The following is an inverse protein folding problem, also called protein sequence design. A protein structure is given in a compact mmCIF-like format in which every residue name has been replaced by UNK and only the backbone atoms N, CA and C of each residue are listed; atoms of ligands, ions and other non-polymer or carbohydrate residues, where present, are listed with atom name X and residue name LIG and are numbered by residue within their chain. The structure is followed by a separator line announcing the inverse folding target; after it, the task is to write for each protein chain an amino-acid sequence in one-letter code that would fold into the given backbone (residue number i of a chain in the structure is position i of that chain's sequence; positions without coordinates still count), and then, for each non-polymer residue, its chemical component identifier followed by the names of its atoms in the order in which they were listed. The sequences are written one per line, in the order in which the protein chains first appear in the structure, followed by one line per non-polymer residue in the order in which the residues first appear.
data_IF_461861759525
#
_entry.id   IF_461861759525
#
_cell.length_a   1.000
_cell.length_b   1.000
_cell.length_c   1.000
_cell.angle_alpha   90.00
_cell.angle_beta   90.00
_cell.angle_gamma   90.00
#
_symmetry.space_group_name_H-M   'P 1'
#
loop_
_entity.id
_entity.type
_entity.pdbx_description
1 polymer ?
#
# COMPACT_ATOMS: atom_id res chain seq x y z
N UNK A 1 10.87 7.07 1.85
CA UNK A 1 10.91 5.58 1.59
C UNK A 1 12.19 4.79 0.76
N UNK A 2 12.15 5.13 -0.39
CA UNK A 2 13.22 4.24 -1.21
C UNK A 2 14.21 4.06 -1.03
N UNK A 3 14.76 5.37 -0.21
CA UNK A 3 16.33 4.94 0.23
C UNK A 3 16.37 3.70 1.19
N UNK A 4 15.37 3.48 1.91
CA UNK A 4 15.05 2.21 2.42
C UNK A 4 15.39 0.41 1.53
N UNK A 5 14.37 1.10 0.30
CA UNK A 5 14.52 -0.03 -0.43
C UNK A 5 15.63 -0.32 -0.84
N UNK A 6 16.20 0.66 -1.40
CA UNK A 6 17.91 0.76 -2.17
C UNK A 6 18.90 0.25 -1.35
N UNK A 7 18.76 0.24 0.05
CA UNK A 7 20.00 -0.22 1.07
C UNK A 7 20.79 1.03 1.05
N UNK A 8 20.63 2.23 1.16
CA UNK A 8 21.26 3.44 0.94
C UNK A 8 21.33 4.43 2.14
N UNK A 9 20.28 4.16 2.84
CA UNK A 9 19.76 5.08 4.16
C UNK A 9 20.86 4.39 5.38
N UNK A 10 21.25 4.89 6.39
CA UNK A 10 22.31 4.93 7.29
C UNK A 10 21.33 4.81 8.15
N UNK A 11 21.62 3.68 9.28
CA UNK A 11 20.39 3.24 10.27
C UNK A 11 19.81 4.40 11.22
N UNK A 12 20.29 5.11 11.10
CA UNK A 12 20.17 6.65 11.91
C UNK A 12 18.87 7.17 11.27
N UNK A 13 19.02 6.85 9.69
CA UNK A 13 18.04 7.65 9.02
C UNK A 13 17.11 6.92 8.62
N UNK A 14 17.47 5.74 8.53
CA UNK A 14 15.85 4.56 9.07
C UNK A 14 15.38 4.49 9.93
N UNK A 15 15.89 4.81 11.19
CA UNK A 15 15.18 4.85 12.38
C UNK A 15 14.54 6.04 12.20
N UNK A 16 14.77 7.22 11.56
CA UNK A 16 13.62 8.67 11.65
C UNK A 16 12.65 8.72 10.46
N UNK A 17 13.01 8.17 9.78
CA UNK A 17 11.88 7.67 8.60
C UNK A 17 10.82 6.42 9.26
N UNK A 18 11.46 5.51 9.60
CA UNK A 18 10.36 4.60 10.71
C UNK A 18 9.78 5.34 11.23
N UNK A 19 10.24 5.77 12.77
CA UNK A 19 9.52 6.38 13.64
C UNK A 19 8.27 7.62 13.56
N UNK A 20 9.30 8.65 12.39
CA UNK A 20 8.69 10.06 12.38
C UNK A 20 7.53 9.98 11.30
N UNK A 21 7.64 9.17 10.21
CA UNK A 21 6.82 9.11 9.16
C UNK A 21 5.89 7.93 8.84
N UNK A 22 7.01 6.88 9.10
CA UNK A 22 5.45 5.39 8.76
C UNK A 22 4.85 5.12 9.73
N UNK A 23 5.10 5.26 11.17
CA UNK A 23 4.56 4.84 12.17
C UNK A 23 3.57 6.02 12.92
N UNK A 24 3.93 7.46 12.19
CA UNK A 24 3.35 8.46 12.80
C UNK A 24 1.98 8.67 11.69
N UNK A 25 0.78 8.54 12.43
CA UNK A 25 -0.76 8.64 11.83
C UNK A 25 -0.56 10.01 11.12
N UNK A 26 -0.21 10.95 11.55
CA UNK A 26 -0.27 12.20 10.70
C UNK A 26 0.69 12.65 9.78
N UNK A 27 1.79 11.18 9.65
CA UNK A 27 2.56 10.83 8.51
C UNK A 27 1.66 9.64 7.39
N UNK A 28 2.25 8.62 7.36
CA UNK A 28 2.16 7.31 5.93
C UNK A 28 1.25 6.21 6.96
N UNK A 29 1.31 6.45 8.42
CA UNK A 29 0.64 5.19 8.89
C UNK A 29 -0.73 5.22 8.85
N UNK A 30 -1.75 4.18 7.76
CA UNK A 30 -2.66 4.13 7.73
C UNK A 30 -2.93 2.64 8.10
N UNK A 31 -4.53 2.15 7.53
CA UNK A 31 -4.72 0.92 7.68
C UNK A 31 -4.48 -0.28 6.94
N UNK A 32 -4.43 -0.12 5.89
CA UNK A 32 -3.46 -0.57 4.82
C UNK A 32 -2.09 -0.26 5.12
N UNK A 33 -0.92 -0.17 5.27
CA UNK A 33 0.09 0.38 5.86
C UNK A 33 1.06 1.07 4.83
N UNK A 34 0.95 2.64 4.45
CA UNK A 34 2.03 3.26 4.12
C UNK A 34 1.22 4.11 2.79
N UNK A 35 0.52 5.01 3.27
CA UNK A 35 -0.68 5.75 2.36
C UNK A 35 0.97 6.55 1.61
N UNK A 36 0.64 6.57 -0.02
CA UNK A 36 1.77 7.34 -0.75
C UNK A 36 1.57 8.72 -0.38
N UNK A 37 0.78 9.49 0.31
CA UNK A 37 1.07 10.77 1.10
C UNK A 37 0.81 10.64 2.68
N UNK A 38 0.94 12.27 2.96
CA UNK A 38 1.24 12.22 4.16
C UNK A 38 -0.05 12.70 4.79
N UNK A 39 -0.63 12.00 5.74
CA UNK A 39 -2.23 12.68 6.27
C UNK A 39 -2.10 14.16 6.76
N UNK A 40 -0.86 14.46 6.97
CA UNK A 40 -0.86 16.18 7.38
C UNK A 40 -0.86 16.93 6.06
N UNK A 41 -0.52 16.62 5.22
CA UNK A 41 -0.61 17.52 4.11
C UNK A 41 -2.08 17.67 3.46
N UNK A 42 -1.90 19.35 3.36
CA UNK A 42 -3.14 19.78 2.58
C UNK A 42 -4.09 19.55 1.57
N UNK A 43 -3.18 19.17 0.79
CA UNK A 43 -3.39 18.09 -0.37
C UNK A 43 -4.14 16.52 -0.02
N UNK A 44 -3.60 15.74 0.99
CA UNK A 44 -3.98 14.61 1.27
C UNK A 44 -5.53 14.22 0.62
N UNK A 45 -5.46 13.25 0.59
CA UNK A 45 -6.85 12.90 -0.26
C UNK A 45 -6.19 11.23 -0.72
N UNK A 46 -7.71 10.41 -1.58
CA UNK A 46 -7.60 9.18 -1.91
C UNK A 46 -7.82 9.30 -3.45
N UNK A 47 -6.82 10.22 -3.70
CA UNK A 47 -7.12 10.12 -5.12
C UNK A 47 -5.26 9.88 -5.81
N UNK A 48 -5.13 8.62 -6.48
CA UNK A 48 -3.86 8.19 -6.98
C UNK A 48 -2.82 8.27 -6.13
N UNK A 49 -1.83 9.27 -6.26
CA UNK A 49 -0.66 9.49 -5.52
C UNK A 49 -0.38 10.17 -4.34
N UNK A 50 -2.01 10.79 -3.80
CA UNK A 50 -2.07 12.00 -2.67
C UNK A 50 -2.65 11.58 -1.22
N UNK A 51 -2.44 9.90 -1.25
CA UNK A 51 -2.79 9.25 0.04
C UNK A 51 -3.66 7.77 -0.41
N UNK A 52 -3.90 7.59 -1.53
CA UNK A 52 -4.14 6.27 -1.65
C UNK A 52 -3.18 4.95 -1.45
N UNK A 53 -2.83 3.86 -0.86
CA UNK A 53 -1.76 2.90 -1.16
C UNK A 53 -2.12 2.09 -2.19
N UNK A 54 -0.38 2.36 -2.79
CA UNK A 54 -0.24 1.47 -4.08
C UNK A 54 0.92 0.52 -3.43
N UNK A 55 0.47 -0.83 -4.12
CA UNK A 55 0.49 -1.95 -3.75
C UNK A 55 2.45 -2.23 -3.75
N UNK A 56 2.94 -1.70 -4.95
CA UNK A 56 4.50 -1.76 -5.53
C UNK A 56 4.90 -0.99 -4.93
N UNK A 57 4.31 0.12 -4.49
CA UNK A 57 5.40 1.24 -3.25
C UNK A 57 5.25 0.26 -1.86
N UNK A 58 4.15 0.05 -1.65
CA UNK A 58 3.99 -0.62 -0.25
C UNK A 58 4.69 -1.87 -0.16
N UNK A 59 5.17 -2.79 -0.96
CA UNK A 59 5.87 -4.03 -1.34
C UNK A 59 7.73 -2.98 -0.82
N UNK A 60 7.77 -2.48 -2.23
CA UNK A 60 9.22 -2.13 -1.97
C UNK A 60 9.65 -1.43 -0.78
N UNK A 61 8.48 -0.69 0.61
CA UNK A 61 8.70 -0.02 1.35
C UNK A 61 8.94 -1.36 2.63
N UNK A 62 8.22 -2.61 2.51
CA UNK A 62 8.15 -3.64 3.35
C UNK A 62 9.44 -4.11 3.42
N UNK A 63 9.99 -4.28 1.81
CA UNK A 63 11.50 -4.90 1.78
C UNK A 63 12.30 -3.56 2.28
N UNK A 64 12.73 -2.97 2.00
CA UNK A 64 13.34 -1.93 2.67
C UNK A 64 12.80 -2.05 4.00
N UNK A 65 12.05 -2.38 4.94
CA UNK A 65 12.31 -2.25 6.01
C UNK A 65 12.41 -3.46 6.63
N UNK A 66 12.53 -4.69 5.74
CA UNK A 66 13.44 -5.98 6.07
C UNK A 66 14.80 -5.88 6.20
N UNK A 67 15.45 -4.97 5.30
CA UNK A 67 16.99 -4.86 4.90
C UNK A 67 17.52 -3.98 6.07
N UNK A 68 16.73 -3.41 7.13
CA UNK A 68 17.17 -2.73 7.99
C UNK A 68 16.25 -3.31 9.44
N UNK A 69 16.12 -4.28 9.43
CA UNK A 69 15.52 -4.89 10.44
C UNK A 69 14.30 -4.60 11.25
N UNK A 70 13.39 -4.04 10.84
CA UNK A 70 11.82 -3.88 10.84
C UNK A 70 11.02 -5.02 10.65
N UNK A 71 11.31 -6.05 10.92
CA UNK A 71 10.84 -7.32 10.44
C UNK A 71 8.94 -7.62 10.84
N UNK A 72 9.20 -7.04 12.22
CA UNK A 72 7.50 -6.85 12.39
C UNK A 72 7.07 -5.91 11.89
N UNK A 73 7.35 -5.08 11.91
CA UNK A 73 6.48 -3.81 10.98
C UNK A 73 6.19 -4.54 9.07
N UNK A 74 7.71 -4.53 8.51
CA UNK A 74 7.19 -5.20 7.71
C UNK A 74 6.42 -6.48 7.56
N UNK A 75 6.38 -7.50 8.33
CA UNK A 75 5.03 -8.73 8.40
C UNK A 75 4.09 -7.83 8.56
N UNK A 76 3.77 -7.22 9.80
CA UNK A 76 2.47 -6.36 9.70
C UNK A 76 1.78 -5.57 8.51
N UNK A 77 2.72 -5.08 7.46
CA UNK A 77 2.31 -3.75 6.67
C UNK A 77 2.08 -5.35 4.89
N UNK A 78 3.11 -6.40 5.50
CA UNK A 78 2.43 -7.42 4.37
C UNK A 78 1.11 -7.95 4.50
N UNK A 79 1.01 -8.17 5.60
CA UNK A 79 -0.15 -8.73 6.03
C UNK A 79 -1.74 -7.93 5.57
N UNK A 80 -1.67 -6.82 6.04
CA UNK A 80 -2.46 -5.48 5.80
C UNK A 80 -2.85 -5.47 4.68
N UNK A 81 -1.72 -5.62 3.49
CA UNK A 81 -1.88 -5.24 2.09
C UNK A 81 -2.59 -6.61 1.16
N UNK A 82 -1.81 -7.95 1.84
CA UNK A 82 -2.87 -9.17 1.39
C UNK A 82 -4.12 -8.93 1.76
N UNK A 83 -4.38 -8.86 3.13
CA UNK A 83 -5.68 -9.03 3.51
C UNK A 83 -6.59 -8.00 2.81
N UNK A 84 -6.66 -6.34 2.49
CA UNK A 84 -6.87 -5.88 2.11
C UNK A 84 -7.26 -6.38 0.52
N UNK A 85 -6.36 -6.54 -0.09
CA UNK A 85 -6.19 -6.82 -1.66
C UNK A 85 -7.66 -8.15 -1.76
N UNK A 86 -7.29 -9.27 -0.84
CA UNK A 86 -8.25 -10.31 -1.07
C UNK A 86 -9.34 -9.60 -0.59
N UNK A 87 -9.75 -8.98 0.49
CA UNK A 87 -10.88 -8.33 1.09
C UNK A 87 -11.69 -8.17 -0.47
N UNK A 88 -10.96 -7.36 -1.00
CA UNK A 88 -12.10 -6.13 -1.92
C UNK A 88 -11.77 -7.22 -3.44
N UNK A 89 -10.80 -8.34 -3.58
CA UNK A 89 -10.69 -9.35 -4.83
C UNK A 89 -12.74 -10.34 -4.44
N UNK A 90 -12.61 -10.59 -3.17
CA UNK A 90 -13.70 -11.51 -3.03
C UNK A 90 -15.28 -10.44 -3.22
N UNK A 91 -15.13 -9.31 -3.21
CA UNK A 91 -16.51 -8.91 -3.60
C UNK A 91 -16.50 -7.97 -4.69
N UNK A 92 -15.38 -7.95 -5.59
CA UNK A 92 -15.45 -6.86 -6.85
C UNK A 92 -14.61 -7.73 -7.83
N UNK A 93 -14.49 -8.94 -7.84
CA UNK A 93 -13.58 -10.22 -8.61
C UNK A 93 -12.77 -9.54 -9.65
N UNK A 94 -11.93 -8.43 -9.11
CA UNK A 94 -10.56 -8.23 -9.76
C UNK A 94 -9.49 -7.22 -8.90
N UNK A 95 -8.81 -6.83 -8.86
CA UNK A 95 -7.69 -6.15 -8.80
C UNK A 95 -7.32 -5.07 -9.02
N UNK A 96 -6.91 -4.05 -8.26
CA UNK A 96 -6.58 -2.07 -8.14
C UNK A 96 -5.97 -2.26 -8.26
N UNK A 97 -5.71 -1.00 -9.42
CA UNK A 97 -3.98 0.08 -8.92
C UNK A 97 -3.61 0.26 -7.62
N UNK A 98 -4.71 0.80 -6.88
CA UNK A 98 -4.15 1.75 -5.67
C UNK A 98 -5.79 0.92 -4.83
N UNK A 99 -5.44 1.56 -3.41
CA UNK A 99 -6.48 1.34 -2.41
C UNK A 99 -6.71 2.55 -1.57
N UNK A 100 -7.90 2.91 -1.17
CA UNK A 100 -7.49 3.47 -0.24
C UNK A 100 -7.28 3.27 1.80
N UNK A 101 -5.90 4.27 1.97
CA UNK A 101 -4.82 3.40 2.62
C UNK A 101 -6.16 3.94 4.32
N UNK A 102 -7.07 4.12 4.34
CA UNK A 102 -8.08 3.94 5.41
C UNK A 102 -8.33 2.49 5.26
N UNK A 103 -9.14 2.39 4.20
CA UNK A 103 -9.73 1.12 3.58
C UNK A 103 -11.41 1.49 4.21
N UNK A 104 -11.69 2.69 3.90
CA UNK A 104 -13.00 2.76 3.78
C UNK A 104 -13.60 3.02 2.42
N UNK A 105 -13.27 3.20 1.70
CA UNK A 105 -13.76 3.60 0.40
C UNK A 105 -13.47 2.11 -0.67
N UNK A 106 -14.61 1.89 -1.36
CA UNK A 106 -14.71 0.87 -2.19
C UNK A 106 -13.94 1.24 -3.71
N UNK A 107 -12.47 0.39 -3.62
CA UNK A 107 -11.74 0.58 -4.80
C UNK A 107 -12.21 0.91 -6.26
N UNK A 108 -13.24 0.55 -6.67
CA UNK A 108 -14.11 1.23 -7.92
C UNK A 108 -14.52 1.87 -7.59
N UNK A 109 -14.60 3.43 -6.42
CA UNK A 109 -15.26 4.28 -6.90
C UNK A 109 -14.48 5.34 -5.89
N UNK A 110 -12.96 4.82 -6.43
CA UNK A 110 -11.54 5.47 -5.87
C UNK A 110 -11.45 6.71 -6.77
N UNK A 111 -11.34 7.82 -6.76
CA UNK A 111 -11.50 9.25 -7.82
C UNK A 111 -9.75 8.79 -8.29
N UNK A 112 -9.43 8.89 -9.78
CA UNK A 112 -8.12 8.72 -10.53
C UNK A 112 -7.88 9.43 -10.74
N UNK A 113 -8.74 10.52 -11.99
CA UNK A 113 -8.70 11.60 -12.92
C UNK A 113 -10.22 12.63 -12.52
N UNK A 114 -10.17 12.73 -11.17
CA UNK A 114 -11.86 13.55 -11.03
C UNK A 114 -12.44 12.51 -10.32
N UNK A 115 -13.62 13.27 -9.70
CA UNK A 115 -14.90 11.85 -9.43
C UNK A 115 -15.22 10.64 -10.33
N UNK A 116 -15.60 9.90 -10.01
CA UNK A 116 -15.98 8.14 -10.53
C UNK A 116 -17.57 8.73 -11.00
N UNK A 117 -17.97 8.33 -11.97
CA UNK A 117 -19.23 8.83 -11.76
C UNK A 117 -20.29 6.97 -12.70
N UNK A 118 -21.33 6.67 -12.54
CA UNK A 118 -22.08 5.98 -12.60
C UNK A 118 -22.24 5.62 -14.04
N UNK A 119 -22.62 5.11 -15.07
CA UNK A 119 -22.16 3.35 -14.35
C UNK A 119 -20.78 3.21 -14.98
N UNK A 120 -19.71 2.58 -14.80
CA UNK A 120 -18.54 2.08 -14.64
C UNK A 120 -17.72 2.04 -16.55
N UNK A 121 -17.02 2.86 -16.72
CA UNK A 121 -16.88 3.03 -18.27
C UNK A 121 -15.22 3.07 -18.27
N UNK A 122 -14.37 2.19 -18.95
CA UNK A 122 -13.07 1.80 -18.62
C UNK A 122 -12.36 3.24 -19.92
N UNK A 123 -13.21 3.55 -20.83
CA UNK A 123 -13.08 4.57 -21.83
C UNK A 123 -12.90 6.14 -21.50
N UNK A 124 -13.40 6.18 -20.21
CA UNK A 124 -13.34 7.66 -19.42
C UNK A 124 -11.94 7.59 -18.54
N UNK A 125 -11.39 6.42 -18.05
CA UNK A 125 -10.58 6.71 -17.81
C UNK A 125 -9.92 7.49 -15.92
N UNK A 126 -11.28 7.58 -15.98
CA UNK A 126 -11.38 8.33 -14.38
C UNK A 126 -11.25 7.30 -13.43
N UNK A 127 -11.56 6.28 -13.81
CA UNK A 127 -11.74 4.90 -12.17
C UNK A 127 -10.64 4.75 -12.55
N UNK A 128 -10.50 3.59 -11.46
CA UNK A 128 -8.68 3.10 -11.01
C UNK A 128 -8.97 2.13 -11.98
N UNK A 129 -7.64 1.43 -12.25
CA UNK A 129 -7.42 0.73 -13.38
C UNK A 129 -7.86 -0.25 -12.77
N UNK A 130 -8.90 -1.68 -12.78
CA UNK A 130 -8.39 -2.82 -12.82
C UNK A 130 -8.31 -4.03 -13.37
N UNK A 131 -7.57 -5.31 -13.04
CA UNK A 131 -7.29 -6.65 -13.41
C UNK A 131 -5.38 -5.76 -13.43
N UNK A 132 -5.25 -5.22 -12.50
CA UNK A 132 -4.29 -4.48 -12.30
C UNK A 132 -2.46 -5.73 -12.16
N UNK A 133 -1.44 -5.83 -13.26
CA UNK A 133 -0.80 -7.09 -12.89
C UNK A 133 0.30 -6.77 -11.84
N UNK A 134 0.39 -5.46 -11.30
CA UNK A 134 1.75 -5.71 -10.39
C UNK A 134 0.92 -5.83 -9.19
N UNK A 135 -0.44 -5.23 -8.73
CA UNK A 135 -1.05 -6.00 -8.06
C UNK A 135 -1.30 -7.09 -7.69
N UNK A 136 -1.55 -8.00 -9.45
CA UNK A 136 -1.40 -9.30 -9.08
C UNK A 136 -0.57 -10.06 -8.74
N UNK A 137 0.86 -9.25 -9.42
CA UNK A 137 1.90 -10.15 -9.17
C UNK A 137 2.98 -9.88 -7.75
N UNK A 138 2.79 -9.03 -7.14
CA UNK A 138 3.04 -8.94 -5.63
C UNK A 138 2.13 -9.22 -4.69
N UNK A 139 0.71 -9.41 -4.67
CA UNK A 139 -0.09 -10.16 -3.81
C UNK A 139 0.63 -11.42 -3.98
N UNK A 140 0.81 -12.16 -5.01
CA UNK A 140 1.13 -13.29 -4.86
C UNK A 140 2.93 -13.46 -3.90
N UNK A 141 3.68 -12.48 -4.36
CA UNK A 141 4.95 -12.66 -3.58
C UNK A 141 4.45 -12.35 -2.06
N UNK A 142 3.83 -11.67 -1.98
CA UNK A 142 3.42 -11.10 -0.38
C UNK A 142 3.07 -12.67 0.16
N UNK A 143 1.94 -13.30 -0.44
CA UNK A 143 1.53 -14.37 0.21
C UNK A 143 2.46 -15.47 0.29
N UNK A 144 3.27 -15.71 -0.86
CA UNK A 144 4.11 -16.53 -0.13
C UNK A 144 4.92 -16.68 0.80
N UNK A 145 5.59 -14.80 0.17
CA UNK A 145 6.82 -14.95 1.65
C UNK A 145 5.94 -15.10 3.14
N UNK A 146 4.36 -14.45 3.57
CA UNK A 146 3.80 -14.71 4.81
C UNK A 146 3.23 -16.55 4.71
N UNK A 147 3.00 -17.18 4.11
CA UNK A 147 2.93 -18.50 4.18
C UNK A 147 4.66 -19.34 4.44
N UNK A 148 5.56 -19.01 3.41
CA UNK A 148 6.98 -19.50 3.89
C UNK A 148 7.69 -18.90 5.40
N UNK A 149 7.65 -17.91 5.72
CA UNK A 149 8.05 -17.47 6.83
C UNK A 149 7.03 -17.47 8.00
N UNK A 150 5.88 -18.28 8.30
CA UNK A 150 4.86 -18.71 9.19
C UNK A 150 5.46 -19.71 9.89
N UNK A 151 6.72 -20.14 9.80
CA UNK A 151 7.30 -21.42 11.19
C UNK A 151 8.30 -20.55 11.43
N UNK A 152 8.92 -18.84 11.41
CA UNK A 152 10.07 -19.04 12.31
C UNK A 152 9.60 -17.62 12.94
N UNK A 153 8.17 -17.47 13.40
CA UNK A 153 7.77 -16.36 14.48
C UNK A 153 7.40 -17.28 16.17
N UNK A 154 7.97 -17.89 16.33
CA UNK A 154 7.89 -18.97 17.80
C UNK A 154 9.62 -18.41 18.30
#
# INVERSE_FOLDING_TARGET
MMPLFAGIATTERAQQIVEKVLKNPAGQYTKILFASDSASEQTYGCDMWRGGTWINYNYLIIEGLRKYGYGVLAAEARLSSVKEIARWYQQLGCLFEYYDSAGETVPSYMPRKGPTTAPYDLKRKIYPVRDFGWTAALYIAMLNDLCCNYGTLD
#
